data_IF_267509255446
#
_entry.id   IF_267509255446
#
_cell.length_a   1.000
_cell.length_b   1.000
_cell.length_c   1.000
_cell.angle_alpha   90.00
_cell.angle_beta   90.00
_cell.angle_gamma   90.00
#
_symmetry.space_group_name_H-M   'P 1'
#
loop_
_entity.id
_entity.type
_entity.pdbx_description
1 polymer ?
#
# COMPACT_ATOMS: atom_id res chain seq x y z
N UNK A 1 7.36 -26.53 -18.20
CA UNK A 1 7.87 -25.33 -18.23
C UNK A 1 7.01 -24.22 -19.01
N UNK A 2 6.36 -23.29 -18.22
CA UNK A 2 5.21 -22.36 -18.14
C UNK A 2 5.77 -21.42 -19.48
N UNK A 3 4.99 -21.26 -20.94
CA UNK A 3 5.30 -20.46 -21.72
C UNK A 3 5.52 -18.65 -20.67
N UNK A 4 6.93 -18.22 -21.88
CA UNK A 4 7.19 -16.99 -21.40
C UNK A 4 6.14 -16.00 -22.13
N UNK A 5 5.70 -14.88 -20.65
CA UNK A 5 4.80 -14.65 -20.83
C UNK A 5 4.99 -13.08 -21.80
N UNK A 6 4.14 -12.82 -22.56
CA UNK A 6 4.28 -11.83 -23.05
C UNK A 6 4.18 -10.78 -22.55
N UNK A 7 3.31 -10.63 -21.34
CA UNK A 7 3.29 -9.43 -20.83
C UNK A 7 4.64 -8.73 -20.00
N UNK A 8 4.93 -7.43 -20.23
CA UNK A 8 5.67 -6.41 -19.38
C UNK A 8 5.37 -7.15 -17.58
N UNK A 9 6.15 -7.08 -16.86
CA UNK A 9 6.69 -7.16 -15.47
C UNK A 9 6.11 -5.66 -14.66
N UNK A 10 5.33 -6.20 -13.72
CA UNK A 10 5.00 -4.92 -12.95
C UNK A 10 5.17 -4.86 -11.66
N UNK A 11 5.86 -4.07 -11.28
CA UNK A 11 6.22 -3.81 -9.69
C UNK A 11 5.00 -2.62 -9.21
N UNK A 12 4.38 -3.72 -8.33
CA UNK A 12 3.51 -2.91 -7.51
C UNK A 12 4.45 -2.24 -5.87
N UNK A 13 3.85 -0.93 -5.87
CA UNK A 13 4.21 -0.03 -4.57
C UNK A 13 2.60 0.06 -3.78
N UNK A 14 3.03 -0.35 -2.65
CA UNK A 14 2.09 0.51 -1.65
C UNK A 14 2.47 1.72 -1.42
N UNK A 15 1.63 2.26 -0.81
CA UNK A 15 1.66 4.07 -0.68
C UNK A 15 1.79 4.54 0.63
N UNK A 16 1.09 4.05 1.96
CA UNK A 16 0.99 4.73 3.49
C UNK A 16 2.14 3.88 3.63
N UNK A 17 3.25 4.32 4.43
CA UNK A 17 4.53 4.62 4.93
C UNK A 17 5.36 3.32 4.10
N UNK A 18 5.28 3.51 2.69
CA UNK A 18 6.36 3.07 1.70
C UNK A 18 6.57 3.97 1.13
N UNK A 19 5.85 4.54 0.73
CA UNK A 19 6.35 5.71 -0.32
C UNK A 19 7.02 7.07 0.32
N UNK A 20 6.46 6.70 1.87
CA UNK A 20 6.68 8.05 2.69
C UNK A 20 6.58 7.40 4.02
N UNK A 21 8.05 7.84 4.58
CA UNK A 21 8.43 7.38 6.37
C UNK A 21 7.49 7.62 7.27
N UNK A 22 7.58 6.05 8.06
CA UNK A 22 6.69 6.41 9.20
C UNK A 22 6.63 7.39 10.46
N UNK A 23 7.87 8.01 10.03
CA UNK A 23 8.45 9.34 10.97
C UNK A 23 7.30 10.39 10.64
N UNK A 24 6.70 10.59 9.60
CA UNK A 24 5.26 11.59 9.03
C UNK A 24 4.06 11.40 10.08
N UNK A 25 4.04 10.41 10.71
CA UNK A 25 3.37 9.91 12.00
C UNK A 25 1.82 10.37 11.44
N UNK A 26 1.53 9.39 9.65
CA UNK A 26 0.24 10.17 8.95
C UNK A 26 -0.71 9.05 9.86
N UNK A 27 0.16 7.71 9.70
CA UNK A 27 -1.50 6.51 10.36
C UNK A 27 -1.53 6.49 11.69
N UNK A 28 -0.94 7.58 12.49
CA UNK A 28 -1.38 8.13 13.93
C UNK A 28 -2.81 8.64 13.84
N UNK A 29 -2.35 10.02 12.89
CA UNK A 29 -3.42 10.73 12.47
C UNK A 29 -4.50 9.99 12.14
N UNK A 30 -4.23 9.21 11.04
CA UNK A 30 -5.56 7.95 10.71
C UNK A 30 -5.99 7.67 11.79
N UNK A 31 -5.41 6.47 12.43
CA UNK A 31 -5.70 6.13 13.58
C UNK A 31 -6.75 6.80 14.61
N UNK A 32 -6.17 8.01 15.66
CA UNK A 32 -7.04 8.91 15.68
C UNK A 32 -8.27 9.42 15.32
N UNK A 33 -8.18 9.67 14.07
CA UNK A 33 -9.50 9.96 13.54
C UNK A 33 -10.29 8.68 12.95
N UNK A 34 -10.06 7.74 12.76
CA UNK A 34 -10.51 6.24 13.19
C UNK A 34 -11.46 5.91 14.39
N UNK A 35 -10.37 6.42 15.19
CA UNK A 35 -11.10 5.92 16.84
C UNK A 35 -12.16 7.11 17.15
N UNK A 36 -12.35 8.82 16.80
CA UNK A 36 -13.42 9.67 17.11
C UNK A 36 -14.29 8.93 15.91
N UNK A 37 -14.18 8.59 15.05
CA UNK A 37 -15.42 7.63 13.96
C UNK A 37 -16.18 6.87 14.72
N UNK A 38 -15.51 5.65 15.12
CA UNK A 38 -15.92 5.38 16.23
C UNK A 38 -17.12 5.45 17.62
N UNK A 39 -16.16 6.46 18.37
CA UNK A 39 -16.87 7.12 19.71
C UNK A 39 -18.00 7.97 19.07
N UNK A 40 -18.05 8.45 18.07
CA UNK A 40 -19.00 9.01 17.24
C UNK A 40 -20.39 8.52 16.80
N UNK A 41 -20.15 7.36 16.21
CA UNK A 41 -21.10 6.61 15.14
C UNK A 41 -21.73 5.73 15.88
N UNK A 42 -21.10 5.09 17.02
CA UNK A 42 -20.89 4.12 17.62
C UNK A 42 -21.01 4.27 18.98
N UNK A 43 -21.53 5.39 19.37
CA UNK A 43 -21.81 6.05 20.85
C UNK A 43 -20.90 5.05 21.76
N UNK A 44 -19.36 5.10 21.53
CA UNK A 44 -18.52 4.33 22.29
C UNK A 44 -17.75 4.86 23.33
N UNK A 45 -17.32 4.50 23.96
CA UNK A 45 -16.30 5.30 25.03
C UNK A 45 -15.08 5.23 24.05
N UNK A 46 -13.54 6.34 24.53
CA UNK A 46 -12.42 6.43 23.97
C UNK A 46 -11.70 5.26 23.86
N UNK A 47 -11.97 4.52 25.27
CA UNK A 47 -10.88 2.89 25.30
C UNK A 47 -11.76 1.91 24.40
N UNK A 48 -13.27 1.88 24.33
CA UNK A 48 -14.19 0.67 23.49
C UNK A 48 -13.74 0.75 22.50
N UNK A 49 -13.80 2.39 21.86
CA UNK A 49 -13.50 2.36 20.26
C UNK A 49 -12.38 2.22 19.81
N UNK A 50 -11.14 2.39 20.75
CA UNK A 50 -9.86 1.95 20.36
C UNK A 50 -9.72 0.27 20.81
N UNK A 51 -10.51 -0.41 21.61
CA UNK A 51 -9.99 -1.52 20.88
C UNK A 51 -10.64 -2.45 20.24
N UNK A 52 -12.04 -1.56 19.75
CA UNK A 52 -12.61 -2.22 18.38
C UNK A 52 -12.17 -1.79 17.02
N UNK A 53 -11.76 -0.81 17.24
CA UNK A 53 -10.25 -0.27 15.87
C UNK A 53 -9.55 -1.63 15.94
N UNK A 54 -8.70 -1.82 16.87
CA UNK A 54 -7.48 -2.83 16.96
C UNK A 54 -8.18 -4.45 16.48
N UNK A 55 -9.40 -4.39 17.22
CA UNK A 55 -10.18 -5.69 16.87
C UNK A 55 -10.36 -6.06 15.39
N UNK A 56 -10.97 -4.78 14.88
CA UNK A 56 -11.00 -4.71 13.43
C UNK A 56 -10.04 -5.19 12.05
N UNK A 57 -8.96 -3.98 12.62
CA UNK A 57 -7.98 -4.21 11.76
C UNK A 57 -7.02 -5.89 11.95
N UNK A 58 -7.53 -6.38 12.89
CA UNK A 58 -6.68 -8.01 13.24
C UNK A 58 -7.85 -8.79 11.98
N UNK A 59 -8.76 -8.85 12.79
CA UNK A 59 -9.86 -9.55 12.12
C UNK A 59 -10.17 -9.56 11.01
N UNK A 60 -9.73 -8.27 10.02
CA UNK A 60 -9.91 -7.84 8.46
C UNK A 60 -9.08 -6.81 8.06
N UNK A 61 -7.88 -6.64 8.78
CA UNK A 61 -7.21 -5.94 7.74
C UNK A 61 -7.27 -4.47 7.27
N UNK A 62 -8.32 -3.67 7.61
CA UNK A 62 -8.86 -2.77 7.62
C UNK A 62 -10.37 -2.39 9.02
N UNK A 63 -10.03 -1.07 9.31
CA UNK A 63 -10.96 -1.08 10.62
C UNK A 63 -12.23 -1.15 9.76
N UNK A 64 -12.94 -0.30 8.75
CA UNK A 64 -13.66 0.27 7.39
C UNK A 64 -14.41 -1.03 7.54
N UNK A 65 -14.27 -2.17 6.96
CA UNK A 65 -14.49 -3.35 6.79
C UNK A 65 -14.92 -4.38 7.95
N UNK A 66 -14.58 -3.88 9.25
CA UNK A 66 -15.61 -4.33 10.20
C UNK A 66 -16.60 -3.72 10.96
N UNK A 67 -16.52 -2.17 10.14
CA UNK A 67 -17.41 -1.13 10.73
C UNK A 67 -18.73 -1.61 9.70
N UNK A 68 -18.71 -1.79 8.29
CA UNK A 68 -19.36 -2.41 7.43
C UNK A 68 -20.23 -3.51 7.60
N UNK A 69 -19.48 -4.66 7.92
CA UNK A 69 -19.87 -6.05 8.46
C UNK A 69 -20.74 -6.02 9.42
N UNK A 70 -20.16 -5.13 10.55
CA UNK A 70 -20.85 -5.55 11.72
C UNK A 70 -22.22 -4.16 12.15
N UNK A 71 -22.42 -3.43 11.39
CA UNK A 71 -22.37 -1.88 11.58
C UNK A 71 -23.54 -1.40 10.62
N UNK A 72 -24.35 -0.65 10.78
CA UNK A 72 -25.07 0.46 9.70
C UNK A 72 -24.08 2.02 9.53
N UNK A 73 -23.23 1.70 8.77
CA UNK A 73 -22.28 3.05 8.59
C UNK A 73 -22.32 3.35 6.75
N UNK A 74 -21.89 4.46 6.35
CA UNK A 74 -22.12 4.46 5.09
C UNK A 74 -20.44 4.70 4.66
N UNK A 75 -19.55 4.15 4.20
CA UNK A 75 -18.00 4.10 4.09
C UNK A 75 -17.72 4.92 3.35
N UNK A 76 -18.62 5.93 2.35
CA UNK A 76 -17.90 7.24 1.53
C UNK A 76 -18.34 8.55 3.08
N UNK A 77 -19.30 8.13 3.98
CA UNK A 77 -18.97 8.86 5.01
C UNK A 77 -17.68 8.32 5.67
N UNK A 78 -17.22 7.44 5.97
CA UNK A 78 -15.60 7.03 6.76
C UNK A 78 -14.88 8.06 5.60
N UNK A 79 -14.99 7.77 4.63
CA UNK A 79 -13.79 7.90 3.63
C UNK A 79 -13.68 9.87 4.00
N UNK A 80 -15.05 10.96 4.13
CA UNK A 80 -14.81 11.74 4.40
C UNK A 80 -14.36 11.98 5.40
N UNK A 81 -14.57 11.63 6.72
CA UNK A 81 -14.52 11.84 8.03
C UNK A 81 -13.03 11.49 8.08
N UNK A 82 -12.77 10.52 7.25
CA UNK A 82 -11.27 9.75 8.32
C UNK A 82 -9.84 10.17 7.18
N UNK A 83 -10.28 9.36 6.15
CA UNK A 83 -9.12 9.45 4.83
C UNK A 83 -8.74 10.72 3.79
N UNK A 84 -10.31 12.11 3.94
CA UNK A 84 -10.02 13.20 3.39
C UNK A 84 -9.72 14.03 4.56
N UNK A 85 -10.19 13.72 5.66
CA UNK A 85 -9.94 14.52 6.91
C UNK A 85 -8.41 15.06 7.23
N UNK A 86 -7.34 13.55 6.88
CA UNK A 86 -5.98 14.29 7.00
C UNK A 86 -5.24 15.28 6.69
N UNK A 87 -4.63 16.34 7.23
CA UNK A 87 -3.62 17.40 6.65
C UNK A 87 -2.34 16.77 5.77
N UNK A 88 -2.58 16.19 4.91
CA UNK A 88 -1.29 16.21 4.17
C UNK A 88 -1.06 17.15 3.47
N UNK A 89 -1.47 18.12 3.20
CA UNK A 89 -1.02 19.02 2.34
C UNK A 89 0.03 19.45 3.39
N UNK A 90 0.28 19.70 4.57
CA UNK A 90 0.50 20.32 5.32
C UNK A 90 2.33 18.95 5.78
N UNK A 91 1.91 18.07 5.75
CA UNK A 91 2.50 17.30 6.35
C UNK A 91 3.63 16.78 4.93
N UNK A 92 3.19 16.17 3.80
CA UNK A 92 3.62 15.91 2.72
C UNK A 92 4.12 16.95 1.57
N UNK A 93 5.54 16.47 1.08
CA UNK A 93 6.12 17.63 0.54
C UNK A 93 6.74 16.65 -0.92
N UNK A 94 6.93 17.26 -1.94
CA UNK A 94 8.16 16.82 -3.23
C UNK A 94 9.26 15.75 -2.61
N UNK A 95 9.42 15.14 -3.03
CA UNK A 95 10.42 13.82 -2.50
C UNK A 95 11.09 13.65 -3.39
N UNK A 96 12.65 14.18 -3.59
CA UNK A 96 13.51 14.34 -4.74
C UNK A 96 13.86 12.95 -4.58
N UNK A 97 14.43 12.21 -3.56
CA UNK A 97 15.41 11.00 -3.34
C UNK A 97 14.13 10.04 -3.93
N UNK A 98 13.15 9.89 -3.86
CA UNK A 98 11.83 9.18 -4.31
C UNK A 98 11.57 9.30 -5.44
N UNK A 99 11.84 10.97 -6.24
CA UNK A 99 11.51 10.73 -7.59
C UNK A 99 13.00 10.63 -8.05
N UNK A 100 13.76 10.76 -7.77
CA UNK A 100 15.53 9.94 -8.33
C UNK A 100 15.39 8.36 -8.32
N UNK A 101 14.67 8.02 -7.35
CA UNK A 101 14.84 6.44 -7.23
C UNK A 101 13.69 6.08 -8.38
N UNK A 102 12.40 6.39 -8.36
CA UNK A 102 11.38 6.09 -9.35
C UNK A 102 11.83 6.47 -10.74
N UNK A 103 12.37 7.57 -10.60
CA UNK A 103 13.09 7.97 -12.21
C UNK A 103 14.30 6.83 -13.08
N UNK A 104 14.80 5.86 -11.90
CA UNK A 104 16.09 5.13 -12.44
C UNK A 104 15.32 4.02 -12.84
N UNK A 105 14.24 3.45 -12.53
CA UNK A 105 13.67 2.55 -13.18
C UNK A 105 13.50 2.84 -14.40
N UNK A 106 14.06 1.76 -15.43
CA UNK A 106 13.77 1.62 -16.84
C UNK A 106 12.23 0.76 -17.10
N UNK A 107 11.29 2.01 -17.54
CA UNK A 107 9.85 1.90 -17.71
C UNK A 107 9.39 0.72 -18.99
N UNK A 108 10.83 0.47 -19.66
CA UNK A 108 10.92 -0.39 -20.83
C UNK A 108 10.76 -1.58 -20.92
N UNK A 109 11.38 -2.32 -19.54
CA UNK A 109 11.32 -3.53 -18.79
C UNK A 109 10.04 -3.69 -17.69
N UNK A 110 9.55 -2.74 -17.14
CA UNK A 110 8.89 -3.09 -15.94
C UNK A 110 7.60 -1.50 -15.96
N UNK A 111 6.52 -2.05 -15.80
CA UNK A 111 5.48 -1.21 -15.58
C UNK A 111 5.65 -1.01 -13.75
N UNK A 112 5.06 0.59 -13.16
CA UNK A 112 5.03 0.85 -12.28
C UNK A 112 3.75 1.17 -11.82
N UNK A 113 2.93 0.46 -11.01
CA UNK A 113 1.42 0.55 -10.30
C UNK A 113 1.76 0.47 -9.02
N UNK A 114 0.27 1.16 -8.57
CA UNK A 114 -0.27 1.30 -7.28
C UNK A 114 -0.96 0.79 -6.36
N UNK A 115 -0.92 0.02 -5.25
CA UNK A 115 -1.44 -0.92 -4.93
C UNK A 115 -1.64 -0.65 -3.04
N UNK A 116 -2.73 -0.02 -2.83
CA UNK A 116 -3.05 0.34 -1.24
C UNK A 116 -4.43 -0.32 -0.91
N UNK A 117 -4.69 -0.22 0.40
CA UNK A 117 -5.69 -0.60 0.99
C UNK A 117 -6.72 0.87 1.11
N UNK A 118 -6.33 1.97 1.36
CA UNK A 118 -6.74 3.14 1.08
C UNK A 118 -7.86 3.68 0.30
N UNK A 119 -8.84 4.49 -0.21
CA UNK A 119 -9.55 4.59 -0.85
C UNK A 119 -8.55 5.77 -2.40
N UNK A 120 -9.19 5.30 -3.45
CA UNK A 120 -8.72 6.57 -4.39
C UNK A 120 -8.06 7.50 -4.34
N UNK A 121 -8.85 7.99 -3.64
CA UNK A 121 -9.14 9.94 -3.46
C UNK A 121 -7.61 9.93 -2.21
N UNK A 122 -7.44 9.21 -1.46
CA UNK A 122 -6.35 9.29 -0.56
C UNK A 122 -4.93 8.73 -1.29
N UNK A 123 -4.78 7.90 -2.29
CA UNK A 123 -3.90 7.35 -2.49
C UNK A 123 -3.41 8.51 -3.50
N UNK A 124 -4.16 9.41 -4.67
CA UNK A 124 -3.92 10.35 -5.90
C UNK A 124 -3.55 11.41 -4.85
N UNK A 125 -3.93 11.39 -3.65
CA UNK A 125 -3.50 12.72 -2.98
C UNK A 125 -2.15 12.75 -2.41
N UNK A 126 -2.01 11.42 -2.05
CA UNK A 126 -0.28 11.30 -1.62
C UNK A 126 0.65 11.49 -2.57
N UNK A 127 0.45 10.64 -3.73
CA UNK A 127 1.57 10.67 -4.84
C UNK A 127 1.62 12.01 -5.75
N UNK A 128 0.45 12.57 -5.28
CA UNK A 128 0.61 14.26 -6.15
C UNK A 128 1.16 14.87 -4.97
N UNK A 129 0.81 15.30 -3.51
CA UNK A 129 1.68 15.70 -2.51
C UNK A 129 3.36 15.53 -2.65
N UNK A 130 3.98 13.98 -2.94
CA UNK A 130 5.14 13.70 -3.46
C UNK A 130 5.83 13.73 -4.54
N UNK A 131 5.00 14.00 -5.73
CA UNK A 131 5.41 14.50 -7.20
C UNK A 131 5.87 13.91 -7.48
N UNK A 132 5.18 12.73 -7.75
CA UNK A 132 5.29 10.95 -8.57
C UNK A 132 4.05 10.47 -8.78
N UNK A 133 3.32 10.93 -8.87
CA UNK A 133 1.87 10.48 -10.09
C UNK A 133 2.45 10.40 -10.90
N UNK A 134 3.38 10.49 -11.61
CA UNK A 134 3.76 10.56 -13.43
C UNK A 134 4.44 9.39 -13.40
N UNK A 135 4.98 8.99 -12.48
CA UNK A 135 5.79 7.54 -12.60
C UNK A 135 4.83 6.10 -12.58
N UNK A 136 3.63 6.45 -12.38
CA UNK A 136 3.02 5.14 -12.21
C UNK A 136 1.84 5.32 -13.50
N UNK A 137 1.31 3.90 -13.88
CA UNK A 137 0.42 4.21 -14.65
C UNK A 137 -0.93 4.37 -14.25
N UNK A 138 -1.12 3.15 -13.27
CA UNK A 138 -2.11 3.62 -12.45
C UNK A 138 -2.52 3.14 -11.12
N UNK A 139 -3.40 2.67 -10.41
CA UNK A 139 -3.87 2.37 -9.12
C UNK A 139 -4.81 1.14 -8.88
N UNK A 140 -4.33 0.66 -7.94
CA UNK A 140 -5.78 -0.75 -7.51
C UNK A 140 -5.75 0.01 -6.16
N UNK A 141 -6.69 0.15 -5.58
CA UNK A 141 -7.18 0.22 -4.26
C UNK A 141 -9.02 -0.30 -3.84
N UNK A 142 -8.71 -0.37 -2.49
CA UNK A 142 -9.97 -0.69 -2.14
C UNK A 142 -11.36 0.10 -1.73
N UNK A 143 -11.58 -0.11 -3.17
CA UNK A 143 -13.21 0.51 -3.12
C UNK A 143 -14.65 1.06 -2.41
N UNK A 144 -14.30 1.56 -1.60
CA UNK A 144 -15.55 1.85 -0.83
C UNK A 144 -17.14 1.86 -1.08
N UNK A 145 -16.89 1.95 -2.89
CA UNK A 145 -18.52 2.14 -2.84
C UNK A 145 -18.87 0.77 -3.18
N UNK A 146 -18.36 -0.20 -2.91
CA UNK A 146 -18.63 -1.76 -3.41
C UNK A 146 -19.22 -2.60 -1.93
N UNK A 147 -20.32 -3.44 -2.39
CA UNK A 147 -20.75 -4.06 -1.02
C UNK A 147 -19.34 -4.66 -0.08
N UNK A 148 -19.18 -5.44 -0.83
CA UNK A 148 -17.74 -6.13 -0.29
C UNK A 148 -16.27 -5.38 -0.29
N UNK A 149 -16.05 -4.51 0.44
CA UNK A 149 -14.96 -4.08 0.75
C UNK A 149 -13.91 -5.12 -0.25
N UNK A 150 -12.08 -5.33 -0.76
CA UNK A 150 -11.71 -6.37 -0.78
C UNK A 150 -10.03 -5.06 -0.57
N UNK A 151 -9.72 -5.39 0.24
CA UNK A 151 -7.95 -4.88 0.58
C UNK A 151 -6.98 -6.16 0.84
N UNK A 152 -5.59 -5.59 0.58
CA UNK A 152 -5.07 -6.42 0.99
C UNK A 152 -4.93 -7.29 2.98
N UNK A 153 -4.54 -8.32 3.02
CA UNK A 153 -4.23 -9.09 2.33
C UNK A 153 -4.40 -10.52 1.78
N UNK A 154 -5.78 -10.18 1.55
CA UNK A 154 -6.84 -10.86 1.25
C UNK A 154 -6.18 -11.10 -0.67
N UNK A 155 -6.38 -12.69 -0.67
CA UNK A 155 -6.00 -13.17 -2.36
C UNK A 155 -6.74 -12.31 -3.09
N UNK A 156 -7.93 -11.79 -3.39
CA UNK A 156 -8.74 -11.44 -4.48
C UNK A 156 -8.25 -10.01 -4.91
N UNK A 157 -7.88 -9.19 -3.73
CA UNK A 157 -7.23 -8.13 -4.20
C UNK A 157 -6.04 -8.19 -5.03
N UNK A 158 -5.07 -8.96 -4.66
CA UNK A 158 -3.95 -9.59 -5.63
C UNK A 158 -4.08 -9.69 -6.97
N UNK A 159 -5.49 -10.51 -7.28
CA UNK A 159 -5.75 -11.16 -7.98
C UNK A 159 -6.59 -9.65 -8.95
N UNK A 160 -7.02 -9.06 -8.36
CA UNK A 160 -7.69 -8.04 -9.02
C UNK A 160 -6.67 -7.46 -9.44
N UNK A 161 -5.45 -6.85 -8.44
CA UNK A 161 -4.06 -5.77 -9.28
C UNK A 161 -3.97 -6.61 -10.22
N UNK A 162 -3.55 -7.75 -10.31
CA UNK A 162 -2.76 -8.54 -12.40
C UNK A 162 -3.77 -7.93 -12.73
N UNK A 163 -5.19 -8.13 -12.99
CA UNK A 163 -6.18 -7.91 -13.74
C UNK A 163 -6.06 -6.38 -14.15
N UNK A 164 -6.46 -5.39 -13.34
CA UNK A 164 -6.08 -3.95 -13.48
C UNK A 164 -5.11 -3.52 -13.98
N UNK A 165 -3.59 -4.01 -13.74
CA UNK A 165 -2.31 -3.82 -14.09
C UNK A 165 -2.02 -4.47 -15.29
N UNK A 166 -2.54 -5.48 -15.88
CA UNK A 166 -2.30 -6.20 -17.21
C UNK A 166 -1.53 -7.55 -17.35
N UNK A 167 -1.51 -7.88 -15.84
CA UNK A 167 -0.06 -8.87 -15.78
C UNK A 167 -0.79 -10.20 -15.68
N UNK A 168 -0.31 -11.21 -16.67
CA UNK A 168 -0.73 -12.44 -16.87
C UNK A 168 -0.61 -13.76 -16.19
N UNK A 169 0.52 -13.68 -15.29
CA UNK A 169 1.20 -14.22 -14.26
C UNK A 169 1.73 -13.66 -13.30
N UNK A 170 1.70 -14.60 -12.13
CA UNK A 170 2.32 -14.16 -10.42
C UNK A 170 3.74 -14.06 -10.90
N UNK A 171 4.22 -14.91 -11.92
CA UNK A 171 5.56 -14.56 -11.85
C UNK A 171 6.34 -13.39 -12.29
N UNK A 172 5.33 -12.39 -13.20
CA UNK A 172 5.64 -11.36 -13.55
C UNK A 172 5.58 -10.12 -12.36
N UNK A 173 4.58 -10.55 -11.10
CA UNK A 173 4.30 -9.91 -10.22
C UNK A 173 5.61 -9.31 -9.00
N UNK A 174 5.93 -7.86 -9.08
CA UNK A 174 6.87 -8.24 -8.10
C UNK A 174 6.22 -6.60 -7.01
N UNK A 175 6.58 -6.98 -5.74
CA UNK A 175 5.58 -6.11 -4.95
C UNK A 175 6.47 -5.16 -3.82
N UNK A 176 6.57 -4.27 -3.55
CA UNK A 176 7.13 -3.61 -1.98
C UNK A 176 5.85 -2.85 -1.13
N UNK A 177 5.95 -3.59 -0.04
CA UNK A 177 4.81 -2.81 1.23
C UNK A 177 4.90 -2.90 1.95
N UNK A 178 5.16 -1.94 3.41
CA UNK A 178 5.48 -2.12 5.11
C UNK A 178 4.86 -3.23 5.48
N UNK A 179 3.71 -3.46 5.18
CA UNK A 179 3.18 -4.52 6.20
C UNK A 179 3.56 -6.25 5.98
N UNK A 180 4.07 -6.20 7.19
CA UNK A 180 4.46 -7.57 7.33
C UNK A 180 3.14 -8.74 6.75
N UNK A 181 2.06 -8.66 7.08
CA UNK A 181 0.91 -9.18 6.20
C UNK A 181 0.82 -9.29 4.64
N UNK A 182 0.76 -7.49 4.60
CA UNK A 182 0.55 -7.76 2.99
C UNK A 182 1.64 -8.03 2.23
N UNK A 183 2.64 -7.90 2.94
CA UNK A 183 3.73 -8.79 2.13
C UNK A 183 3.56 -10.53 2.07
N UNK A 184 3.36 -10.79 2.89
CA UNK A 184 3.40 -12.45 3.50
C UNK A 184 2.09 -13.29 2.49
N UNK A 185 1.21 -12.30 2.54
CA UNK A 185 0.17 -12.60 1.51
C UNK A 185 0.37 -12.09 -0.15
N UNK A 186 1.31 -11.53 -0.39
CA UNK A 186 1.41 -11.25 -1.87
C UNK A 186 3.03 -12.20 -1.84
N UNK A 187 3.51 -13.07 -1.28
CA UNK A 187 4.63 -14.03 -1.41
C UNK A 187 3.83 -15.32 -1.43
N UNK A 188 3.11 -15.48 -0.84
CA UNK A 188 2.28 -17.28 -0.97
C UNK A 188 1.23 -16.96 -1.91
N UNK A 189 1.27 -15.78 -2.64
CA UNK A 189 0.61 -15.95 -4.52
C UNK A 189 1.50 -16.46 -5.32
N UNK A 190 2.72 -16.43 -4.48
CA UNK A 190 3.83 -16.71 -5.81
C UNK A 190 4.35 -15.05 -6.40
N UNK A 191 4.39 -14.24 -5.88
CA UNK A 191 4.53 -12.84 -5.94
C UNK A 191 6.26 -12.71 -5.38
N UNK A 192 7.27 -12.15 -6.29
CA UNK A 192 8.48 -11.18 -5.93
C UNK A 192 8.24 -9.95 -4.90
N UNK A 193 8.23 -10.30 -3.79
CA UNK A 193 8.58 -9.29 -2.49
C UNK A 193 9.57 -8.57 -1.73
N UNK A 194 9.70 -7.72 -1.79
CA UNK A 194 10.36 -6.64 -0.53
C UNK A 194 9.30 -6.33 0.43
N UNK A 195 9.31 -6.77 1.10
CA UNK A 195 8.90 -6.46 2.91
C UNK A 195 10.03 -4.94 3.28
N UNK A 196 9.51 -3.82 3.03
CA UNK A 196 10.04 -2.61 3.82
C UNK A 196 9.55 -2.09 5.26
N UNK A 197 10.70 -3.01 5.97
CA UNK A 197 10.43 -2.63 7.66
C UNK A 197 11.83 -1.45 7.29
N UNK A 198 10.76 -0.20 8.48
CA UNK A 198 10.89 1.06 8.86
C UNK A 198 12.35 1.29 9.56
N UNK A 199 13.61 1.65 9.39
CA UNK A 199 14.70 1.75 10.14
C UNK A 199 14.19 1.94 11.73
N UNK A 200 13.69 2.20 11.95
CA UNK A 200 12.70 2.32 13.44
C UNK A 200 12.39 1.24 13.96
N UNK A 201 12.17 0.10 13.24
CA UNK A 201 11.25 -1.06 13.63
C UNK A 201 12.55 -1.80 14.00
N UNK A 202 11.99 -3.38 15.47
CA UNK A 202 12.47 -4.61 14.84
C UNK A 202 12.31 -5.33 13.67
N UNK A 203 13.63 -6.07 13.14
CA UNK A 203 13.63 -6.92 12.45
C UNK A 203 12.14 -8.10 13.14
N UNK A 204 10.93 -8.33 11.88
CA UNK A 204 10.65 -9.57 12.62
C UNK A 204 11.39 -10.36 12.47
N UNK A 205 11.05 -11.72 13.68
CA UNK A 205 11.61 -12.90 14.13
C UNK A 205 10.83 -14.13 12.76
N UNK A 206 10.14 -13.66 11.86
CA UNK A 206 10.51 -14.31 10.58
C UNK A 206 10.09 -13.65 9.42
N UNK A 207 10.73 -13.97 8.50
CA UNK A 207 11.03 -13.11 7.11
C UNK A 207 9.29 -13.17 6.26
N UNK A 208 8.64 -11.88 6.10
CA UNK A 208 7.59 -12.18 5.68
C UNK A 208 7.53 -12.39 4.02
N UNK A 209 8.65 -12.12 3.28
CA UNK A 209 9.00 -12.46 1.82
C UNK A 209 10.44 -12.92 1.65
N UNK A 210 10.93 -13.06 0.59
CA UNK A 210 12.03 -13.30 -0.58
C UNK A 210 13.17 -12.23 0.46
N UNK A 211 12.75 -11.05 -0.03
CA UNK A 211 13.44 -9.75 0.32
C UNK A 211 13.14 -9.01 1.36
N UNK A 212 14.10 -8.31 2.39
CA UNK A 212 13.65 -7.58 3.34
C UNK A 212 14.52 -6.43 3.36
N UNK A 213 14.36 -5.32 3.01
CA UNK A 213 14.89 -4.07 2.79
C UNK A 213 14.43 -3.26 3.71
N UNK A 214 15.44 -2.50 4.35
CA UNK A 214 15.11 -1.00 5.11
C UNK A 214 14.47 0.33 4.30
N UNK A 215 15.01 0.24 3.27
CA UNK A 215 14.74 1.22 2.17
C UNK A 215 14.70 1.37 0.92
N UNK A 216 13.71 2.09 0.24
CA UNK A 216 12.86 1.48 -1.01
C UNK A 216 14.33 2.01 -2.08
N UNK A 217 15.98 2.57 -1.70
CA UNK A 217 16.93 2.61 -2.78
C UNK A 217 17.68 1.14 -2.57
N UNK A 218 17.48 0.02 -1.38
CA UNK A 218 17.51 -2.06 -1.79
C UNK A 218 16.56 -2.46 -2.81
N UNK A 219 15.75 -1.31 -3.15
CA UNK A 219 15.41 -1.93 -4.77
C UNK A 219 16.13 -2.22 -5.74
N UNK A 220 17.17 -1.84 -6.01
CA UNK A 220 18.42 -1.61 -6.88
C UNK A 220 19.41 -3.27 -6.79
N UNK A 221 19.10 -3.35 -5.57
CA UNK A 221 19.64 -4.25 -4.86
C UNK A 221 19.10 -5.79 -4.99
N UNK A 222 17.54 -5.52 -5.04
CA UNK A 222 17.09 -6.97 -4.64
C UNK A 222 16.42 -7.45 -6.25
N UNK A 223 16.11 -5.55 -6.78
CA UNK A 223 15.36 -5.95 -8.13
C UNK A 223 16.36 -5.60 -9.48
N UNK A 224 17.60 -5.67 -9.19
CA UNK A 224 18.60 -4.45 -10.59
C UNK A 224 18.03 -4.90 -11.79
N UNK A 225 17.49 -5.92 -12.14
CA UNK A 225 16.93 -5.85 -13.89
C UNK A 225 16.04 -4.41 -13.94
N UNK A 226 15.20 -4.43 -13.29
CA UNK A 226 13.84 -3.12 -13.32
C UNK A 226 15.37 -1.62 -13.67
N UNK A 227 16.14 -1.63 -12.99
CA UNK A 227 16.95 -0.28 -13.02
C UNK A 227 17.35 -0.20 -14.26
N UNK A 228 18.04 1.23 -14.80
CA UNK A 228 18.67 1.58 -16.09
C UNK A 228 20.35 1.10 -15.85
N UNK A 229 21.08 0.90 -16.46
CA UNK A 229 22.58 0.37 -16.21
C UNK A 229 22.56 2.21 -16.09
N UNK A 230 23.98 2.21 -15.41
CA UNK A 230 24.45 3.30 -14.84
C UNK A 230 25.17 3.84 -16.64
N UNK A 231 24.74 4.71 -17.15
CA UNK A 231 26.06 4.92 -18.24
C UNK A 231 27.00 5.07 -18.03
N UNK A 232 28.12 4.54 -17.67
CA UNK A 232 29.07 4.65 -17.52
C UNK A 232 29.86 6.09 -18.75
N UNK A 233 30.23 7.01 -17.84
CA UNK A 233 30.66 8.27 -18.59
C UNK A 233 32.43 7.64 -18.97
#
# INVERSE_FOLDING_TARGET
>A
MAKPSNSKPVLFFDIDNCLYPKSTKILHLMSDLIDEYFITHLSLSQRDAANLHQKYYQDYGLAIEGLVRHHTVDPMDFNRKVDNALPLEDILKPDPKLQKLLSDIDTSKVKLWLLTNAHVTHGKRVVKLLGVERFFEGITYCDYNQEKLLAKPHKDMYLKAMRDAGAESVGDCYFVDDSYMNAKGAATMGWSVAHLVDPSDALPVEQASQYQIRSLEELRDVFPQFFKSESGD
#
